data_IF_408107772372
#
_entry.id   IF_408107772372
#
_cell.length_a   1.000
_cell.length_b   1.000
_cell.length_c   1.000
_cell.angle_alpha   90.00
_cell.angle_beta   90.00
_cell.angle_gamma   90.00
#
_symmetry.space_group_name_H-M   'P 1'
#
loop_
_entity.id
_entity.type
_entity.pdbx_description
1 polymer ?
#
# COMPACT_ATOMS: atom_id res chain seq x y z
N UNK A 1 -11.02 -2.02 -13.37
CA UNK A 1 -9.54 -1.98 -14.64
C UNK A 1 -9.65 -3.44 -14.90
N UNK A 2 -9.52 -4.46 -14.44
CA UNK A 2 -9.29 -5.74 -15.15
C UNK A 2 -10.32 -6.85 -15.54
N UNK A 3 -11.65 -6.11 -14.89
CA UNK A 3 -12.85 -6.67 -15.77
C UNK A 3 -12.95 -6.22 -17.23
N UNK A 4 -12.25 -4.78 -17.08
CA UNK A 4 -12.77 -3.74 -18.67
C UNK A 4 -11.85 -4.82 -19.82
N UNK A 5 -10.65 -5.35 -19.71
CA UNK A 5 -10.08 -6.35 -20.62
C UNK A 5 -11.99 -7.28 -21.35
N UNK A 6 -12.85 -7.51 -21.01
CA UNK A 6 -13.93 -7.99 -21.48
C UNK A 6 -14.85 -7.26 -21.06
N UNK A 7 -15.67 -6.93 -22.34
CA UNK A 7 -16.86 -5.99 -22.37
C UNK A 7 -17.90 -6.60 -21.89
N UNK A 8 -18.33 -7.64 -21.78
CA UNK A 8 -19.48 -8.41 -21.69
C UNK A 8 -19.38 -8.83 -19.77
N UNK A 9 -18.31 -8.86 -19.50
CA UNK A 9 -17.97 -9.05 -18.21
C UNK A 9 -18.19 -7.52 -17.52
N UNK A 10 -17.56 -6.62 -18.41
CA UNK A 10 -17.47 -5.02 -17.78
C UNK A 10 -18.93 -4.43 -17.70
N UNK A 11 -19.73 -4.95 -18.87
CA UNK A 11 -21.39 -4.55 -18.88
C UNK A 11 -22.13 -5.01 -17.70
N UNK A 12 -22.04 -6.12 -17.48
CA UNK A 12 -22.55 -6.81 -16.45
C UNK A 12 -22.12 -6.77 -14.94
N UNK A 13 -20.79 -6.36 -14.51
CA UNK A 13 -20.30 -6.31 -13.29
C UNK A 13 -20.28 -5.00 -12.94
N UNK A 14 -19.63 -4.01 -13.62
CA UNK A 14 -18.91 -2.37 -13.31
C UNK A 14 -20.31 -1.80 -13.06
N UNK A 15 -21.26 -1.80 -13.27
CA UNK A 15 -22.35 -0.91 -12.40
C UNK A 15 -22.47 -1.18 -11.03
N UNK A 16 -22.51 -2.42 -10.55
CA UNK A 16 -22.33 -3.05 -9.60
C UNK A 16 -21.65 -2.41 -8.86
N UNK A 17 -20.24 -2.57 -9.13
CA UNK A 17 -18.88 -2.86 -7.86
C UNK A 17 -18.92 -0.94 -8.29
N UNK A 18 -19.64 -0.21 -9.03
CA UNK A 18 -19.51 1.16 -8.89
C UNK A 18 -20.78 2.01 -7.99
N UNK A 19 -21.49 0.77 -7.55
CA UNK A 19 -22.88 1.52 -6.81
C UNK A 19 -22.10 2.02 -5.60
N UNK A 20 -23.09 2.55 -4.87
CA UNK A 20 -23.20 3.21 -3.53
C UNK A 20 -23.73 2.17 -2.34
N UNK A 21 -24.56 1.23 -2.97
CA UNK A 21 -24.94 0.53 -2.69
C UNK A 21 -24.65 -1.02 -1.46
N UNK A 22 -24.21 -0.78 -0.34
CA UNK A 22 -24.20 -2.37 0.10
C UNK A 22 -24.98 -3.17 0.41
N UNK A 23 -25.23 -4.29 -0.27
CA UNK A 23 -25.97 -5.57 -0.02
C UNK A 23 -25.09 -6.77 0.66
N UNK A 24 -25.56 -7.21 1.63
CA UNK A 24 -25.46 -8.45 2.14
C UNK A 24 -26.21 -9.80 2.07
N UNK A 25 -25.50 -10.75 2.01
CA UNK A 25 -26.30 -12.08 1.70
C UNK A 25 -25.59 -12.47 0.31
N UNK A 26 -25.54 -13.58 -0.13
CA UNK A 26 -25.08 -14.55 -0.91
C UNK A 26 -26.27 -14.55 -1.78
N UNK A 27 -26.57 -13.85 -3.21
CA UNK A 27 -27.67 -13.90 -4.08
C UNK A 27 -27.18 -13.69 -5.50
N UNK A 28 -27.58 -14.18 -6.62
CA UNK A 28 -27.06 -13.60 -8.22
C UNK A 28 -27.08 -12.38 -8.20
N UNK A 29 -25.76 -11.80 -9.12
CA UNK A 29 -25.28 -10.59 -9.17
C UNK A 29 -26.27 -9.49 -9.65
N UNK A 30 -27.21 -10.37 -10.70
CA UNK A 30 -28.35 -9.66 -10.85
C UNK A 30 -29.03 -9.34 -10.20
N UNK A 31 -29.37 -9.62 -9.32
CA UNK A 31 -30.09 -9.09 -7.84
C UNK A 31 -29.61 -8.01 -6.59
N UNK A 32 -28.94 -7.77 -6.74
CA UNK A 32 -28.18 -6.83 -6.20
C UNK A 32 -27.93 -5.57 -6.66
N UNK A 33 -27.75 -4.62 -5.71
CA UNK A 33 -27.91 -3.28 -6.39
C UNK A 33 -26.90 -3.07 -6.25
N UNK A 34 -25.67 -3.49 -5.51
CA UNK A 34 -23.90 -3.82 -5.46
C UNK A 34 -23.43 -4.92 -4.98
N UNK A 35 -21.91 -5.11 -5.61
CA UNK A 35 -21.59 -6.32 -5.14
C UNK A 35 -20.14 -6.17 -4.61
N UNK A 36 -19.53 -6.87 -4.16
CA UNK A 36 -18.18 -6.91 -3.52
C UNK A 36 -17.16 -7.68 -4.03
N UNK A 37 -15.93 -7.26 -4.69
CA UNK A 37 -15.01 -8.08 -5.60
C UNK A 37 -14.01 -8.43 -4.29
N UNK A 38 -13.41 -9.55 -4.56
CA UNK A 38 -12.60 -10.12 -3.54
C UNK A 38 -11.43 -10.82 -4.65
N UNK A 39 -10.07 -11.17 -4.36
CA UNK A 39 -9.27 -11.87 -4.76
C UNK A 39 -8.64 -13.11 -4.86
N UNK A 40 -8.11 -13.62 -5.09
CA UNK A 40 -7.54 -15.35 -5.28
C UNK A 40 -6.28 -15.63 -5.91
N UNK A 41 -5.12 -15.18 -5.37
CA UNK A 41 -3.93 -15.26 -6.29
C UNK A 41 -2.96 -16.11 -5.67
N UNK A 42 -3.00 -16.18 -4.06
CA UNK A 42 -1.49 -16.75 -3.47
C UNK A 42 -2.55 -18.16 -3.19
N UNK A 43 -1.25 -19.02 -3.18
CA UNK A 43 -1.07 -20.38 -3.03
C UNK A 43 0.10 -21.00 -1.74
N UNK A 44 0.10 -22.22 -1.32
CA UNK A 44 0.51 -22.59 -0.25
C UNK A 44 1.97 -22.21 -0.44
N UNK A 45 2.59 -22.70 -1.59
CA UNK A 45 3.87 -22.83 -2.38
C UNK A 45 4.36 -21.30 -2.52
N UNK A 46 3.26 -20.66 -2.72
CA UNK A 46 3.74 -19.23 -3.24
C UNK A 46 3.18 -17.90 -3.17
N UNK A 47 2.89 -16.54 -2.74
CA UNK A 47 2.37 -15.34 -3.00
C UNK A 47 2.83 -14.70 -3.83
N UNK A 48 4.35 -14.72 -3.92
CA UNK A 48 4.64 -13.42 -4.88
C UNK A 48 5.03 -14.41 -6.51
N UNK A 49 5.66 -16.01 -6.62
CA UNK A 49 5.86 -16.14 -7.93
C UNK A 49 4.30 -16.93 -8.07
N UNK A 50 3.56 -15.97 -8.48
CA UNK A 50 2.15 -16.88 -9.01
C UNK A 50 2.05 -17.32 -10.19
N UNK A 51 3.23 -17.51 -10.45
CA UNK A 51 3.41 -18.73 -12.16
C UNK A 51 3.73 -19.90 -11.62
N UNK A 52 4.02 -20.04 -9.87
CA UNK A 52 4.16 -21.21 -9.54
C UNK A 52 2.76 -21.55 -8.95
N UNK A 53 1.87 -21.17 -9.53
CA UNK A 53 0.77 -21.98 -9.02
C UNK A 53 -0.25 -23.04 -9.66
N UNK A 54 -0.37 -24.05 -8.78
CA UNK A 54 -1.19 -25.23 -8.90
C UNK A 54 -2.63 -25.24 -9.09
N UNK A 55 -3.54 -24.43 -9.11
CA UNK A 55 -5.04 -24.56 -9.49
C UNK A 55 -5.14 -24.66 -11.21
N UNK A 56 -5.59 -25.51 -11.15
CA UNK A 56 -6.12 -25.46 -12.80
C UNK A 56 -7.58 -25.49 -13.36
N UNK A 57 -7.18 -24.62 -14.57
CA UNK A 57 -8.81 -24.67 -15.16
C UNK A 57 -9.02 -25.68 -16.68
N UNK A 58 -9.83 -26.37 -16.50
CA UNK A 58 -10.27 -26.85 -17.56
C UNK A 58 -11.46 -26.48 -18.03
N UNK A 59 -11.05 -26.16 -19.75
CA UNK A 59 -12.44 -25.60 -20.79
C UNK A 59 -13.51 -26.21 -21.14
N UNK A 60 -14.73 -25.47 -20.61
CA UNK A 60 -15.73 -26.37 -20.64
C UNK A 60 -16.25 -25.97 -22.50
N UNK A 61 -16.84 -26.51 -22.94
CA UNK A 61 -17.44 -26.24 -24.19
C UNK A 61 -17.93 -24.99 -24.64
N UNK A 62 -18.16 -24.56 -23.79
CA UNK A 62 -18.61 -22.82 -23.79
C UNK A 62 -17.17 -21.79 -24.04
N UNK A 63 -17.85 -20.88 -25.00
CA UNK A 63 -16.22 -20.03 -25.12
C UNK A 63 -16.09 -19.35 -23.61
N UNK A 64 -14.68 -19.57 -22.51
CA UNK A 64 -13.75 -18.14 -21.99
C UNK A 64 -14.63 -19.07 -20.39
N UNK A 65 -15.61 -20.44 -20.33
CA UNK A 65 -16.11 -21.38 -19.40
C UNK A 65 -14.99 -22.24 -19.60
N UNK A 66 -14.95 -22.02 -17.96
CA UNK A 66 -13.95 -22.84 -17.43
C UNK A 66 -14.50 -23.97 -16.17
N UNK A 67 -13.81 -25.11 -15.72
CA UNK A 67 -13.71 -25.66 -13.94
C UNK A 67 -12.47 -25.17 -13.85
N UNK A 68 -12.50 -25.31 -12.70
CA UNK A 68 -11.23 -25.08 -11.39
C UNK A 68 -11.18 -25.83 -9.98
N UNK A 69 -10.17 -26.23 -10.39
CA UNK A 69 -9.19 -27.43 -9.32
C UNK A 69 -8.34 -27.01 -8.83
N UNK A 70 -8.60 -27.05 -7.31
CA UNK A 70 -7.40 -26.84 -6.21
C UNK A 70 -7.76 -25.65 -5.61
N UNK A 71 -6.80 -24.50 -5.14
CA UNK A 71 -7.00 -23.81 -3.76
C UNK A 71 -6.19 -22.09 -4.03
N UNK A 72 -6.61 -21.70 -2.85
CA UNK A 72 -6.27 -20.21 -2.61
C UNK A 72 -6.27 -20.02 -0.87
N UNK A 73 -4.64 -20.01 -0.49
CA UNK A 73 -4.64 -19.66 0.85
C UNK A 73 -4.84 -18.74 1.69
N UNK A 74 -4.69 -17.63 0.64
CA UNK A 74 -5.28 -16.25 1.24
C UNK A 74 -6.29 -15.74 0.30
N UNK A 75 -7.38 -15.52 0.69
CA UNK A 75 -8.44 -15.34 0.23
C UNK A 75 -9.49 -14.22 1.22
N UNK A 76 -9.35 -13.40 1.56
CA UNK A 76 -9.54 -12.30 2.07
C UNK A 76 -11.29 -11.89 1.58
N UNK A 77 -12.24 -11.18 2.52
CA UNK A 77 -13.47 -11.10 2.39
C UNK A 77 -14.44 -12.10 1.56
N UNK A 78 -14.13 -13.32 2.31
CA UNK A 78 -14.74 -14.94 1.74
C UNK A 78 -16.85 -14.70 1.42
N UNK A 79 -16.93 -13.59 1.51
CA UNK A 79 -18.52 -13.45 1.41
C UNK A 79 -18.35 -12.36 0.36
N UNK A 80 -17.79 -11.92 -0.70
CA UNK A 80 -17.64 -11.33 -1.87
C UNK A 80 -18.49 -12.07 -2.87
N UNK A 81 -18.94 -11.21 -3.66
CA UNK A 81 -20.06 -11.76 -4.76
C UNK A 81 -19.17 -12.24 -5.65
N UNK A 82 -18.07 -12.00 -6.49
CA UNK A 82 -16.61 -12.33 -7.12
C UNK A 82 -15.57 -12.36 -6.62
N UNK A 83 -15.03 -13.47 -7.19
CA UNK A 83 -13.34 -13.12 -7.33
C UNK A 83 -12.65 -13.57 -8.68
N UNK A 84 -11.76 -12.18 -8.69
CA UNK A 84 -10.87 -12.23 -9.92
C UNK A 84 -9.65 -13.35 -8.76
N UNK A 85 -9.52 -14.82 -9.77
CA UNK A 85 -8.77 -16.41 -9.51
C UNK A 85 -7.19 -16.19 -10.25
N UNK A 86 -6.55 -16.40 -9.89
CA UNK A 86 -5.32 -16.88 -11.38
C UNK A 86 -5.11 -18.71 -10.95
N UNK A 87 -5.17 -19.00 -12.21
CA UNK A 87 -5.12 -20.34 -12.62
C UNK A 87 -4.71 -20.94 -13.96
N UNK A 88 -3.80 -22.01 -13.66
CA UNK A 88 -3.18 -22.36 -14.98
C UNK A 88 -4.12 -22.96 -15.69
N UNK A 89 -4.24 -22.58 -17.15
CA UNK A 89 -5.18 -22.42 -18.65
C UNK A 89 -3.85 -23.72 -18.97
N UNK A 90 -4.03 -24.09 -20.19
CA UNK A 90 -3.68 -24.98 -21.73
C UNK A 90 -2.42 -24.23 -22.01
N UNK A 91 -2.68 -23.04 -22.34
CA UNK A 91 -2.04 -21.72 -22.83
C UNK A 91 -0.87 -20.60 -21.53
N UNK A 92 -1.42 -21.42 -20.21
CA UNK A 92 -0.76 -20.90 -19.14
C UNK A 92 -1.46 -20.41 -18.18
N UNK A 93 -0.73 -19.35 -17.42
CA UNK A 93 -1.33 -18.59 -15.90
C UNK A 93 -2.56 -17.90 -16.61
N UNK A 94 -3.59 -18.02 -16.04
CA UNK A 94 -4.90 -16.73 -16.62
C UNK A 94 -5.75 -16.31 -15.57
N UNK A 95 -6.10 -14.99 -15.43
CA UNK A 95 -7.34 -14.62 -14.79
C UNK A 95 -8.59 -15.39 -15.14
N UNK A 96 -9.46 -15.50 -14.06
CA UNK A 96 -10.89 -16.06 -14.16
C UNK A 96 -11.37 -15.04 -12.92
N UNK A 97 -13.13 -14.46 -13.35
CA UNK A 97 -14.09 -14.48 -12.54
C UNK A 97 -14.75 -15.69 -11.96
N UNK A 98 -14.70 -15.91 -10.80
CA UNK A 98 -15.34 -16.91 -9.99
C UNK A 98 -16.19 -16.42 -9.37
N UNK A 99 -17.87 -16.18 -9.95
CA UNK A 99 -18.75 -15.63 -8.93
C UNK A 99 -19.58 -16.69 -7.61
N UNK A 100 -19.55 -16.14 -7.11
CA UNK A 100 -19.93 -16.87 -5.41
C UNK A 100 -21.43 -18.03 -5.92
N UNK A 101 -22.59 -17.61 -6.53
CA UNK A 101 -23.73 -17.81 -6.37
C UNK A 101 -23.57 -17.32 -8.09
N UNK A 102 -24.13 -18.86 -9.05
CA UNK A 102 -24.41 -18.71 -10.37
C UNK A 102 -25.36 -17.99 -10.84
N UNK A 103 -25.94 -18.03 -12.32
CA UNK A 103 -26.65 -17.40 -13.07
C UNK A 103 -28.31 -17.98 -12.59
N UNK A 104 -28.29 -19.20 -11.89
CA UNK A 104 -29.33 -19.88 -12.10
C UNK A 104 -30.00 -20.02 -10.31
N UNK A 105 -29.22 -19.41 -9.48
CA UNK A 105 -29.46 -18.75 -8.52
C UNK A 105 -28.51 -20.30 -7.28
N UNK A 106 -27.95 -21.01 -7.80
CA UNK A 106 -27.46 -22.22 -7.06
C UNK A 106 -25.84 -21.45 -6.62
N UNK A 107 -25.68 -21.86 -5.22
CA UNK A 107 -24.22 -21.52 -5.00
C UNK A 107 -23.13 -22.40 -6.07
N UNK A 108 -22.16 -21.50 -6.79
CA UNK A 108 -20.97 -21.99 -7.06
C UNK A 108 -20.11 -22.70 -5.75
N UNK A 109 -19.02 -24.07 -6.72
CA UNK A 109 -18.63 -24.77 -5.59
C UNK A 109 -17.05 -23.43 -4.83
N UNK A 110 -17.11 -23.09 -3.63
CA UNK A 110 -16.35 -22.74 -3.30
C UNK A 110 -16.10 -23.31 -1.75
N UNK A 111 -15.60 -23.69 -1.40
CA UNK A 111 -15.45 -24.61 -0.04
C UNK A 111 -14.44 -23.92 0.77
N UNK A 112 -14.69 -23.04 1.83
CA UNK A 112 -14.12 -22.09 2.73
C UNK A 112 -13.36 -23.46 3.91
N UNK A 113 -12.34 -23.78 4.11
CA UNK A 113 -12.26 -24.24 4.59
C UNK A 113 -11.87 -24.11 6.26
N UNK A 114 -11.32 -23.13 6.62
CA UNK A 114 -10.85 -21.78 7.60
C UNK A 114 -10.65 -20.53 7.75
N UNK A 115 -11.23 -19.82 8.51
CA UNK A 115 -10.38 -18.38 8.35
C UNK A 115 -9.16 -18.18 9.01
N UNK A 116 -8.71 -17.34 8.90
CA UNK A 116 -7.48 -17.20 9.22
C UNK A 116 -6.93 -16.63 10.81
N UNK A 117 -6.69 -16.88 11.71
CA UNK A 117 -6.39 -16.19 13.26
C UNK A 117 -4.57 -15.52 12.58
N UNK A 118 -5.12 -13.98 12.78
CA UNK A 118 -4.66 -13.36 12.53
C UNK A 118 -3.64 -12.59 13.29
N UNK A 119 -2.41 -11.82 13.43
CA UNK A 119 -2.13 -10.87 14.30
C UNK A 119 -3.02 -9.94 13.92
N UNK A 120 -3.34 -8.49 13.19
CA UNK A 120 -4.09 -7.53 13.03
C UNK A 120 -5.14 -7.89 11.86
N UNK A 121 -5.53 -6.69 11.70
CA UNK A 121 -6.65 -7.10 9.91
C UNK A 121 -8.02 -8.38 10.99
N UNK A 122 -8.00 -8.02 11.97
CA UNK A 122 -9.38 -9.34 12.67
C UNK A 122 -10.69 -9.30 12.45
N UNK A 123 -10.82 -7.89 11.81
CA UNK A 123 -12.17 -7.11 11.54
C UNK A 123 -12.60 -7.92 9.96
N UNK A 124 -11.41 -8.19 9.00
CA UNK A 124 -11.47 -8.50 7.71
C UNK A 124 -10.83 -10.05 7.52
N UNK A 125 -12.07 -10.94 7.51
CA UNK A 125 -12.22 -12.15 7.50
C UNK A 125 -11.18 -12.66 6.09
N UNK A 126 -9.89 -13.66 6.10
CA UNK A 126 -9.35 -14.20 5.56
C UNK A 126 -9.64 -15.88 5.61
N UNK A 127 -9.64 -16.01 4.50
CA UNK A 127 -9.91 -17.86 4.72
C UNK A 127 -8.92 -18.68 3.16
N UNK A 128 -8.80 -20.01 3.93
CA UNK A 128 -8.61 -20.81 3.08
C UNK A 128 -9.78 -21.40 2.22
N UNK A 129 -9.15 -21.38 1.36
CA UNK A 129 -10.40 -21.52 -0.22
C UNK A 129 -9.96 -22.79 -1.01
N UNK A 130 -10.81 -24.14 -1.18
CA UNK A 130 -10.89 -24.94 -2.06
C UNK A 130 -11.82 -25.24 -3.30
N UNK A 131 -11.26 -25.71 -4.02
CA UNK A 131 -12.19 -25.27 -5.66
C UNK A 131 -11.88 -26.75 -5.88
N UNK A 132 -13.51 -27.36 -6.38
CA UNK A 132 -13.64 -28.73 -7.01
C UNK A 132 -14.28 -28.66 -8.33
N UNK A 133 -14.12 -28.33 -8.98
CA UNK A 133 -15.33 -27.96 -10.04
C UNK A 133 -16.28 -26.78 -10.43
N UNK A 134 -15.23 -25.72 -9.82
CA UNK A 134 -15.83 -24.52 -9.68
C UNK A 134 -16.07 -24.00 -10.72
N UNK A 135 -17.23 -23.62 -11.38
CA UNK A 135 -17.75 -22.72 -12.67
C UNK A 135 -16.40 -21.16 -12.73
N UNK A 136 -15.88 -21.01 -13.79
CA UNK A 136 -15.13 -19.36 -13.43
C UNK A 136 -15.74 -19.00 -15.32
N UNK A 137 -15.56 -17.92 -15.38
CA UNK A 137 -15.16 -17.10 -16.46
C UNK A 137 -14.22 -16.76 -17.20
N UNK A 138 -13.22 -17.01 -17.98
CA UNK A 138 -11.75 -16.38 -18.40
C UNK A 138 -12.14 -14.64 -18.31
N UNK A 139 -11.01 -13.58 -18.09
CA UNK A 139 -11.07 -12.66 -17.83
C UNK A 139 -9.72 -12.35 -19.21
N UNK A 140 -9.67 -11.68 -19.55
CA UNK A 140 -8.89 -11.32 -20.83
C UNK A 140 -8.18 -12.45 -21.42
N UNK A 141 -6.96 -12.68 -22.16
CA UNK A 141 -6.17 -13.31 -22.60
C UNK A 141 -6.03 -14.34 -21.85
N UNK A 142 -5.99 -15.95 -22.68
CA UNK A 142 -5.27 -16.80 -21.82
C UNK A 142 -4.26 -16.88 -21.80
N UNK A 143 -3.12 -17.48 -20.97
CA UNK A 143 -1.96 -16.97 -20.30
C UNK A 143 -1.38 -15.61 -20.09
N UNK A 144 -2.07 -14.85 -20.10
CA UNK A 144 -1.65 -13.08 -19.96
C UNK A 144 -2.63 -12.68 -18.17
N UNK A 145 -2.90 -13.74 -17.90
CA UNK A 145 -3.52 -13.73 -16.40
C UNK A 145 -2.68 -12.19 -15.47
N UNK A 146 -1.26 -12.39 -15.17
CA UNK A 146 -0.64 -11.46 -14.57
C UNK A 146 -0.54 -10.25 -15.24
N UNK A 147 -0.86 -9.61 -16.89
CA UNK A 147 -1.27 -8.98 -17.13
C UNK A 147 -2.35 -8.21 -17.37
N UNK A 148 -3.77 -9.16 -17.35
CA UNK A 148 -4.97 -8.76 -16.72
C UNK A 148 -5.04 -8.02 -15.64
N UNK A 149 -4.05 -8.29 -14.60
CA UNK A 149 -4.60 -7.83 -13.33
C UNK A 149 -3.48 -6.99 -13.25
N UNK A 150 -2.61 -6.27 -13.67
CA UNK A 150 -1.77 -5.55 -12.97
C UNK A 150 -1.91 -4.41 -12.69
N UNK A 151 -2.96 -3.50 -13.08
CA UNK A 151 -3.62 -2.15 -13.27
C UNK A 151 -4.25 -2.50 -11.53
N UNK A 152 -4.89 -3.39 -11.54
CA UNK A 152 -5.58 -3.50 -10.49
C UNK A 152 -4.56 -3.98 -9.22
N UNK A 153 -3.54 -4.65 -9.45
CA UNK A 153 -2.30 -4.66 -8.97
C UNK A 153 -2.13 -3.31 -8.31
N UNK A 154 -1.89 -2.49 -8.87
CA UNK A 154 -1.33 -1.05 -8.81
C UNK A 154 -1.95 0.00 -8.07
N UNK A 155 -3.46 0.16 -8.20
CA UNK A 155 -4.16 0.85 -7.71
C UNK A 155 -4.36 -0.15 -6.30
N UNK A 156 -4.15 -1.21 -6.23
CA UNK A 156 -4.09 -1.66 -4.50
C UNK A 156 -2.96 -1.07 -3.93
N UNK A 157 -1.47 -0.89 -4.39
CA UNK A 157 -0.59 -0.65 -3.99
C UNK A 157 -0.54 0.85 -3.13
N UNK A 158 -0.96 1.64 -4.48
CA UNK A 158 -1.45 2.68 -3.94
C UNK A 158 -2.39 2.67 -2.46
N UNK A 159 -3.28 1.92 -2.53
CA UNK A 159 -4.34 1.59 -1.15
C UNK A 159 -3.53 1.53 0.36
N UNK A 160 -2.71 0.89 0.02
CA UNK A 160 -1.50 0.42 1.21
C UNK A 160 -0.57 1.09 1.37
N UNK A 161 -0.25 2.26 0.67
CA UNK A 161 0.03 3.52 0.84
C UNK A 161 -0.60 4.58 1.38
N UNK A 162 -1.63 4.63 1.42
CA UNK A 162 -2.93 5.30 1.94
C UNK A 162 -3.18 5.37 3.50
N UNK A 163 -3.87 3.89 3.07
CA UNK A 163 -3.94 3.50 4.43
C UNK A 163 -2.79 2.87 5.67
N UNK A 164 -1.01 2.97 5.16
CA UNK A 164 -0.29 3.40 6.28
C UNK A 164 -0.23 4.72 6.39
N UNK A 165 -0.15 5.42 5.31
CA UNK A 165 -0.12 7.33 6.07
C UNK A 165 -0.98 7.42 7.07
N UNK A 166 -2.48 7.03 6.85
CA UNK A 166 -3.63 6.89 7.59
C UNK A 166 -3.29 6.33 9.07
N UNK A 167 -3.29 5.16 9.30
CA UNK A 167 -2.34 4.31 10.60
C UNK A 167 -1.39 5.33 10.93
N UNK A 168 -0.37 5.55 10.47
CA UNK A 168 0.69 6.66 11.03
C UNK A 168 0.07 8.05 11.57
N UNK A 169 -1.00 8.64 10.49
CA UNK A 169 -1.88 9.99 11.11
C UNK A 169 -2.47 9.71 12.28
N UNK A 170 -3.22 8.13 12.71
CA UNK A 170 -3.99 8.20 13.43
C UNK A 170 -3.07 8.15 14.71
N UNK A 171 -2.17 7.40 14.60
CA UNK A 171 -1.37 7.20 15.92
C UNK A 171 -0.35 8.42 16.29
N UNK A 172 0.37 8.85 15.84
CA UNK A 172 0.85 10.16 15.85
C UNK A 172 -0.31 11.95 16.71
N UNK A 173 -1.62 11.30 16.02
CA UNK A 173 -2.67 12.06 16.41
C UNK A 173 -2.70 11.99 18.11
N UNK A 174 -3.00 10.40 18.46
CA UNK A 174 -3.06 10.17 19.79
C UNK A 174 -1.63 10.27 20.70
N UNK A 175 -0.74 10.09 20.02
CA UNK A 175 0.68 10.76 20.67
C UNK A 175 0.79 12.19 21.18
N UNK A 176 0.81 12.86 19.93
CA UNK A 176 1.05 14.58 20.41
C UNK A 176 -0.66 14.78 21.40
N UNK A 177 -1.97 14.09 21.57
CA UNK A 177 -2.62 14.73 22.30
C UNK A 177 -2.42 13.80 23.56
N UNK A 178 -1.92 13.16 23.81
CA UNK A 178 -1.74 12.75 25.01
C UNK A 178 -0.90 13.60 25.90
N UNK A 179 0.27 13.58 25.05
CA UNK A 179 1.43 14.61 25.50
C UNK A 179 1.22 15.77 26.08
N UNK A 180 -0.06 16.12 25.46
CA UNK A 180 -0.83 17.27 25.22
C UNK A 180 -1.27 18.04 26.45
N UNK A 181 -1.81 17.01 27.23
CA UNK A 181 -2.65 16.89 28.14
C UNK A 181 -1.82 15.99 29.37
N UNK A 182 -0.95 14.96 29.55
CA UNK A 182 0.02 14.41 30.15
C UNK A 182 1.13 15.15 30.64
N UNK A 183 1.15 15.18 32.45
CA UNK A 183 2.00 15.77 32.91
C UNK A 183 2.74 14.45 33.52
N UNK A 184 4.11 15.26 33.73
CA UNK A 184 5.04 14.60 34.01
C UNK A 184 6.30 15.64 34.36
N UNK A 185 7.40 15.19 35.76
CA UNK A 185 8.17 16.07 36.37
C UNK A 185 7.88 18.03 36.59
N UNK A 186 6.81 17.94 36.77
CA UNK A 186 6.55 19.37 36.95
C UNK A 186 5.70 20.12 35.80
N UNK A 187 5.76 19.78 34.86
CA UNK A 187 5.41 20.09 33.45
C UNK A 187 4.51 19.68 32.60
N UNK A 188 4.17 19.77 31.50
CA UNK A 188 3.38 18.62 30.19
C UNK A 188 4.58 18.43 29.52
N UNK A 189 4.05 16.63 29.02
CA UNK A 189 5.07 16.20 28.45
C UNK A 189 5.29 17.15 26.99
N UNK A 190 4.40 17.40 26.30
CA UNK A 190 4.85 18.36 25.11
C UNK A 190 5.23 19.37 25.12
N UNK A 191 5.61 20.11 26.52
CA UNK A 191 6.77 21.04 26.70
C UNK A 191 7.98 20.38 27.23
N UNK A 192 8.07 19.41 26.80
CA UNK A 192 9.80 18.55 27.69
C UNK A 192 10.29 18.61 26.19
N UNK A 193 11.57 19.25 26.01
CA UNK A 193 12.55 19.28 25.32
C UNK A 193 12.20 17.88 24.50
N UNK A 194 12.90 16.70 25.04
CA UNK A 194 13.28 15.73 24.23
C UNK A 194 11.33 15.18 23.66
N UNK A 195 10.89 14.71 24.80
CA UNK A 195 9.76 14.29 23.86
C UNK A 195 8.92 15.40 22.69
N UNK A 196 9.09 16.53 22.69
CA UNK A 196 9.29 17.07 22.04
C UNK A 196 9.31 17.01 20.14
N UNK A 197 10.56 16.71 20.29
CA UNK A 197 11.36 16.26 19.31
C UNK A 197 11.02 14.67 18.96
N UNK A 198 10.86 13.83 19.81
CA UNK A 198 10.29 12.11 19.67
C UNK A 198 9.19 12.91 18.86
N UNK A 199 7.79 13.38 19.20
CA UNK A 199 6.80 14.06 18.43
C UNK A 199 6.74 14.97 17.00
N UNK A 200 7.68 15.18 17.28
CA UNK A 200 8.25 16.70 15.50
C UNK A 200 8.87 15.23 14.71
N UNK A 201 9.34 14.21 15.65
CA UNK A 201 10.14 13.75 14.28
C UNK A 201 9.12 12.16 13.72
N UNK A 202 8.28 12.04 14.73
CA UNK A 202 6.58 11.03 13.99
C UNK A 202 6.04 11.97 13.46
N UNK A 203 5.62 13.02 13.45
CA UNK A 203 4.99 14.21 12.79
C UNK A 203 5.68 13.86 11.57
N UNK A 204 6.97 14.34 11.42
CA UNK A 204 7.66 14.75 9.79
C UNK A 204 7.25 13.05 9.05
N UNK A 205 7.30 12.38 9.71
CA UNK A 205 6.88 10.57 9.00
C UNK A 205 5.90 10.72 8.54
N UNK A 206 4.64 10.98 9.65
CA UNK A 206 3.39 11.14 9.51
C UNK A 206 3.36 12.24 7.88
N UNK A 207 3.56 13.69 7.72
CA UNK A 207 3.26 14.31 7.08
C UNK A 207 4.01 14.06 5.59
N UNK A 208 5.09 13.64 5.01
CA UNK A 208 6.08 12.66 4.18
C UNK A 208 4.98 11.88 4.01
N UNK A 209 4.69 10.63 4.64
CA UNK A 209 3.81 9.84 4.07
C UNK A 209 2.40 10.55 3.36
N UNK A 210 1.28 10.94 4.14
CA UNK A 210 0.18 11.83 4.05
C UNK A 210 0.56 12.52 2.06
N UNK A 211 1.44 13.41 2.32
CA UNK A 211 1.62 14.26 0.87
C UNK A 211 2.01 13.18 -0.14
N UNK A 212 3.06 12.49 0.09
CA UNK A 212 3.59 11.68 -1.08
C UNK A 212 2.23 10.58 -1.74
N UNK A 213 1.29 9.99 -0.17
CA UNK A 213 -0.03 9.53 -0.84
C UNK A 213 -0.94 10.37 -1.72
N UNK A 214 -1.11 11.66 -1.42
CA UNK A 214 -2.13 12.49 -1.90
C UNK A 214 -1.41 12.83 -3.65
N UNK A 215 -0.21 13.03 -3.84
CA UNK A 215 0.70 13.07 -4.82
C UNK A 215 -0.14 11.71 -6.02
N UNK A 216 0.02 10.75 -5.41
CA UNK A 216 0.08 9.35 -5.78
C UNK A 216 -1.35 9.56 -6.38
N UNK A 217 -2.44 9.60 -5.82
CA UNK A 217 -3.48 9.80 -5.87
C UNK A 217 -4.14 10.63 -6.62
N UNK A 218 -3.50 12.02 -6.55
CA UNK A 218 -3.54 12.98 -7.98
C UNK A 218 -2.98 12.78 -9.24
N UNK A 219 -1.96 12.15 -9.42
CA UNK A 219 -1.82 11.13 -10.48
C UNK A 219 -2.68 10.45 -11.16
N UNK A 220 -2.94 9.43 -10.26
CA UNK A 220 -4.36 8.43 -10.73
C UNK A 220 -5.37 8.88 -11.61
N UNK A 221 -6.00 10.58 -10.85
CA UNK A 221 -6.97 11.09 -11.32
C UNK A 221 -6.73 11.38 -12.33
N UNK A 222 -5.36 12.12 -12.80
CA UNK A 222 -4.58 13.48 -14.02
C UNK A 222 -5.19 12.46 -15.46
N UNK A 223 -4.63 11.39 -15.03
CA UNK A 223 -4.13 10.11 -15.80
C UNK A 223 -3.13 10.18 -17.32
N UNK A 224 -2.66 10.99 -17.20
CA UNK A 224 -2.06 11.33 -18.35
C UNK A 224 -0.97 10.06 -19.10
N UNK A 225 0.08 10.18 -19.62
CA UNK A 225 0.92 9.44 -19.97
C UNK A 225 2.04 9.71 -19.22
N UNK A 226 2.66 11.06 -19.17
CA UNK A 226 3.39 11.61 -17.85
C UNK A 226 3.54 10.87 -16.52
N UNK A 227 1.54 11.15 -15.97
CA UNK A 227 1.76 10.86 -15.14
C UNK A 227 1.64 9.53 -14.68
N UNK A 228 0.93 8.32 -15.55
CA UNK A 228 1.34 6.92 -15.34
C UNK A 228 2.74 6.56 -15.84
N UNK A 229 3.77 6.96 -16.52
CA UNK A 229 4.97 6.88 -16.60
C UNK A 229 5.59 7.37 -14.87
N UNK A 230 5.33 8.31 -14.44
CA UNK A 230 6.12 9.16 -12.97
C UNK A 230 5.43 7.71 -12.13
N UNK A 231 4.02 6.77 -11.94
CA UNK A 231 3.29 6.23 -11.08
C UNK A 231 4.01 5.02 -11.75
N UNK A 232 4.54 4.84 -12.68
CA UNK A 232 5.32 3.03 -12.68
C UNK A 232 6.60 2.93 -11.72
N UNK A 233 6.95 3.90 -11.68
CA UNK A 233 8.11 3.84 -10.66
C UNK A 233 7.64 4.52 -8.66
N UNK A 234 7.03 5.40 -9.16
CA UNK A 234 6.61 6.13 -7.78
C UNK A 234 6.01 5.44 -6.84
N UNK A 235 4.58 4.16 -7.14
CA UNK A 235 3.74 3.76 -6.40
C UNK A 235 4.82 2.40 -6.16
N UNK A 236 5.23 1.63 -6.67
CA UNK A 236 6.15 0.70 -5.68
C UNK A 236 7.62 1.29 -4.49
N UNK A 237 7.72 2.75 -4.96
CA UNK A 237 8.75 2.80 -3.99
C UNK A 237 8.52 3.60 -2.94
N UNK A 238 6.76 4.07 -2.82
CA UNK A 238 6.41 4.78 -1.76
C UNK A 238 5.87 3.44 -1.15
N UNK A 239 5.04 2.71 -1.44
CA UNK A 239 5.10 1.47 -1.02
C UNK A 239 5.91 0.87 0.20
N UNK A 240 7.12 0.42 -1.05
CA UNK A 240 8.04 -0.01 -0.17
C UNK A 240 8.34 1.00 1.24
N UNK A 241 8.71 1.72 0.82
CA UNK A 241 8.68 2.96 2.22
C UNK A 241 8.35 3.35 2.92
N UNK A 242 6.62 3.85 2.67
CA UNK A 242 6.06 4.10 4.10
C UNK A 242 5.03 2.85 4.47
N UNK A 243 5.30 1.77 3.83
CA UNK A 243 4.42 0.54 4.58
C UNK A 243 5.37 -0.10 5.50
N UNK A 244 7.07 -0.10 5.14
CA UNK A 244 7.52 -0.39 6.14
C UNK A 244 8.47 1.07 7.25
N UNK A 245 8.02 2.11 7.21
CA UNK A 245 7.92 3.00 8.28
C UNK A 245 6.57 2.83 9.30
N UNK A 246 5.55 2.30 8.70
CA UNK A 246 4.55 2.50 9.70
C UNK A 246 4.73 2.30 10.90
N UNK A 247 5.16 0.88 10.84
CA UNK A 247 5.19 -0.33 12.22
C UNK A 247 6.44 0.11 13.16
N UNK A 248 7.77 1.02 12.84
CA UNK A 248 8.08 1.44 13.82
C UNK A 248 7.68 2.91 14.08
N UNK A 249 6.98 3.71 13.43
CA UNK A 249 6.04 5.29 13.62
C UNK A 249 5.11 4.47 14.79
N UNK A 250 4.36 3.81 14.59
CA UNK A 250 3.54 3.29 15.59
C UNK A 250 3.46 2.64 16.80
N UNK A 251 4.93 2.12 17.20
CA UNK A 251 5.74 1.56 17.80
C UNK A 251 6.13 2.73 18.92
N UNK A 252 6.53 4.04 18.64
CA UNK A 252 7.09 5.10 19.06
C UNK A 252 5.99 5.82 19.38
N UNK A 253 5.36 5.49 18.82
CA UNK A 253 3.43 6.76 19.20
C UNK A 253 3.39 5.73 20.59
N UNK A 254 3.08 4.97 20.42
CA UNK A 254 2.77 3.65 21.28
C UNK A 254 3.15 4.06 22.83
N UNK A 255 5.02 4.02 22.73
CA UNK A 255 5.65 4.33 23.92
C UNK A 255 5.01 5.85 24.60
N UNK A 256 4.53 6.29 23.48
CA UNK A 256 4.75 7.91 23.92
C UNK A 256 3.34 7.90 24.96
N UNK A 257 2.60 7.22 24.89
CA UNK A 257 1.74 6.73 25.74
C UNK A 257 1.77 5.80 27.32
N UNK A 258 3.25 5.47 27.18
CA UNK A 258 3.37 4.79 28.23
C UNK A 258 2.61 3.19 28.27
N UNK A 259 2.80 3.01 29.97
CA UNK A 259 1.59 2.00 29.60
C UNK A 259 0.32 1.65 29.35
N UNK A 260 -0.35 2.93 29.38
CA UNK A 260 -1.62 2.80 29.00
C UNK A 260 -1.54 2.20 27.23
N UNK A 261 -0.86 2.92 26.25
CA UNK A 261 -0.62 2.31 25.19
C UNK A 261 -0.30 0.98 24.86
N UNK A 262 -0.21 0.64 25.69
CA UNK A 262 0.51 -1.34 25.88
C UNK A 262 -0.91 -2.15 25.91
N UNK A 263 -2.23 -1.38 25.95
CA UNK A 263 -3.45 -2.26 26.72
C UNK A 263 -4.74 -1.90 25.38
N UNK A 264 -5.26 -2.74 25.34
CA UNK A 264 -6.37 -2.94 23.95
C UNK A 264 -7.21 -1.64 23.67
N UNK A 265 -7.71 -1.33 25.24
CA UNK A 265 -9.00 -0.33 25.51
C UNK A 265 -8.07 1.22 24.80
N UNK A 266 -6.79 1.44 24.95
CA UNK A 266 -6.07 2.62 23.96
C UNK A 266 -6.24 2.58 22.96
N UNK A 267 -6.69 1.39 22.40
CA UNK A 267 -6.57 1.61 20.62
C UNK A 267 -5.39 1.62 20.17
N UNK A 268 -3.81 1.51 20.78
CA UNK A 268 -2.74 1.64 20.08
C UNK A 268 -2.45 0.30 19.67
N UNK A 269 -2.74 -0.94 20.79
CA UNK A 269 -2.02 -2.35 20.03
C UNK A 269 -3.02 -3.08 18.82
N UNK A 270 -3.77 -2.26 18.64
CA UNK A 270 -4.56 -2.65 17.07
C UNK A 270 -3.98 -2.03 15.91
N UNK A 271 -3.50 -0.53 15.87
CA UNK A 271 -3.02 0.02 14.84
C UNK A 271 -1.25 -0.73 14.91
N UNK A 272 -0.88 -0.52 15.93
CA UNK A 272 0.30 -1.40 16.09
C UNK A 272 0.12 -3.00 14.87
N UNK A 273 -0.78 -3.73 16.01
CA UNK A 273 -0.82 -5.30 15.03
C UNK A 273 -1.33 -4.98 13.40
N UNK A 274 -2.07 -3.38 13.15
CA UNK A 274 -2.37 -3.51 11.74
C UNK A 274 -1.23 -2.83 11.21
N UNK A 275 -0.57 -2.21 11.64
CA UNK A 275 0.94 -1.62 11.17
C UNK A 275 1.62 -2.43 9.95
N UNK A 276 2.30 -3.62 9.61
CA UNK A 276 2.79 -4.77 9.64
C UNK A 276 2.20 -5.15 8.07
N UNK A 277 0.78 -5.13 7.83
CA UNK A 277 -0.11 -6.05 6.82
C UNK A 277 0.18 -5.01 5.45
N UNK A 278 0.13 -3.98 5.02
CA UNK A 278 0.44 -2.90 3.98
C UNK A 278 1.79 -3.59 3.72
N UNK A 279 2.86 -3.54 4.70
CA UNK A 279 4.12 -3.98 3.41
C UNK A 279 4.40 -5.39 3.13
N UNK A 280 3.61 -6.68 3.80
CA UNK A 280 3.24 -8.12 3.59
C UNK A 280 2.66 -7.97 2.70
N UNK A 281 1.16 -7.54 2.39
CA UNK A 281 0.14 -7.75 1.52
C UNK A 281 0.22 -7.05 0.18
N UNK A 282 0.03 -8.05 -1.20
CA UNK A 282 -0.03 -7.34 -2.41
C UNK A 282 1.70 -6.66 -2.66
N UNK A 283 2.62 -7.79 -2.84
CA UNK A 283 4.11 -8.00 -3.34
C UNK A 283 4.75 -7.23 -1.94
N UNK A 284 5.65 -7.80 -1.24
CA UNK A 284 6.65 -7.46 -0.16
C UNK A 284 7.92 -6.65 -0.46
N UNK A 285 8.55 -6.01 0.49
CA UNK A 285 9.74 -4.80 0.47
C UNK A 285 10.68 -5.65 -1.03
N UNK A 286 10.73 -6.81 -0.78
CA UNK A 286 11.44 -7.19 -1.94
C UNK A 286 11.26 -6.92 -3.36
N UNK A 287 10.26 -7.01 -3.30
CA UNK A 287 9.04 -7.59 -4.78
C UNK A 287 8.70 -6.24 -4.99
N UNK A 288 8.54 -5.21 -4.34
CA UNK A 288 8.72 -3.69 -4.56
C UNK A 288 9.76 -3.27 -5.36
N UNK A 289 10.67 -3.33 -4.60
CA UNK A 289 12.64 -2.99 -4.56
C UNK A 289 12.62 -3.65 -6.28
N UNK A 290 12.48 -4.61 -6.35
CA UNK A 290 12.94 -5.30 -7.62
C UNK A 290 11.89 -4.96 -8.86
N UNK A 291 11.04 -5.18 -8.68
CA UNK A 291 10.03 -4.04 -9.62
C UNK A 291 9.95 -2.52 -9.98
N UNK A 292 10.94 -1.73 -8.87
CA UNK A 292 11.16 -0.47 -9.33
C UNK A 292 12.88 -0.67 -10.32
N UNK A 293 13.84 -1.62 -9.94
CA UNK A 293 14.37 -2.42 -10.54
C UNK A 293 14.48 -1.85 -12.34
N UNK A 294 12.92 -3.42 -12.46
CA UNK A 294 12.53 -3.57 -13.59
C UNK A 294 11.81 -2.87 -14.39
N UNK A 295 11.17 -1.55 -14.04
CA UNK A 295 10.92 -0.26 -14.27
C UNK A 295 12.10 0.50 -15.01
N UNK A 296 13.14 -0.04 -14.16
CA UNK A 296 14.43 1.64 -14.93
C UNK A 296 15.30 0.81 -15.55
N UNK A 297 14.77 -0.21 -15.65
CA UNK A 297 15.89 -1.21 -17.20
C UNK A 297 14.81 -1.16 -18.20
N UNK A 298 13.60 -0.96 -18.06
CA UNK A 298 12.49 -1.51 -19.59
C UNK A 298 11.70 -0.25 -20.00
N UNK A 299 11.84 0.40 -19.02
CA UNK A 299 10.93 1.77 -19.43
C UNK A 299 11.64 3.13 -19.09
N UNK A 300 12.68 3.53 -19.47
CA UNK A 300 13.20 4.78 -19.60
C UNK A 300 12.51 6.02 -19.54
N UNK A 301 11.05 6.27 -19.65
CA UNK A 301 10.36 7.41 -19.85
C UNK A 301 9.57 7.53 -18.50
N UNK A 302 9.68 6.26 -17.40
CA UNK A 302 9.52 6.14 -16.40
C UNK A 302 9.83 6.92 -14.68
N UNK A 303 11.25 6.83 -15.35
CA UNK A 303 12.51 7.59 -15.11
C UNK A 303 12.55 8.50 -15.42
N UNK A 304 12.45 9.66 -16.33
CA UNK A 304 12.54 10.80 -17.10
C UNK A 304 11.16 11.37 -16.40
N UNK A 305 9.98 10.87 -16.09
CA UNK A 305 9.06 11.45 -15.39
C UNK A 305 9.25 11.45 -14.00
N UNK A 306 9.96 10.38 -13.48
CA UNK A 306 10.08 10.13 -11.66
C UNK A 306 11.29 11.76 -11.64
N UNK A 307 12.37 11.70 -12.46
CA UNK A 307 13.12 12.56 -12.23
C UNK A 307 13.05 14.00 -12.36
N UNK A 308 11.81 14.46 -13.17
CA UNK A 308 11.33 15.53 -13.56
C UNK A 308 10.66 16.61 -12.24
N UNK A 309 9.60 15.02 -11.87
CA UNK A 309 8.75 15.10 -11.05
C UNK A 309 9.63 15.57 -9.63
N UNK A 310 10.77 15.24 -9.12
CA UNK A 310 11.79 15.12 -8.02
C UNK A 310 12.15 16.46 -8.48
N UNK A 311 12.94 17.02 -9.82
CA UNK A 311 13.78 18.35 -10.55
C UNK A 311 12.70 19.57 -10.28
N UNK A 312 11.42 19.47 -10.00
CA UNK A 312 10.67 20.57 -9.69
C UNK A 312 11.24 21.43 -8.42
N UNK A 313 11.55 20.87 -7.63
CA UNK A 313 11.95 21.29 -5.90
C UNK A 313 13.54 21.80 -6.26
N UNK A 314 14.22 21.88 -7.67
CA UNK A 314 15.26 21.77 -7.59
C UNK A 314 15.86 23.70 -6.80
N UNK A 315 16.95 23.61 -6.38
CA UNK A 315 17.43 25.17 -5.16
C UNK A 315 16.53 25.34 -4.67
N UNK A 316 15.62 24.71 -4.32
CA UNK A 316 14.66 25.01 -2.96
C UNK A 316 15.15 24.70 -1.28
N UNK A 317 16.09 23.54 -1.59
CA UNK A 317 16.90 23.16 -0.47
C UNK A 317 17.82 22.49 -0.80
N UNK A 318 19.71 22.92 -0.19
CA UNK A 318 20.82 22.18 -0.29
C UNK A 318 21.29 20.78 -0.36
N UNK A 319 20.61 20.33 0.56
CA UNK A 319 20.53 18.84 0.91
C UNK A 319 19.84 17.63 0.00
N UNK A 320 18.19 18.47 0.06
CA UNK A 320 17.67 17.82 -1.20
C UNK A 320 18.53 17.92 -2.57
N UNK A 321 19.03 19.13 -2.85
CA UNK A 321 19.79 18.94 -4.09
C UNK A 321 21.13 17.77 -4.16
N UNK A 322 21.74 17.95 -3.36
CA UNK A 322 22.79 16.97 -2.96
C UNK A 322 22.55 15.26 -2.89
N UNK A 323 20.88 15.21 -2.31
CA UNK A 323 20.33 13.83 -2.71
C UNK A 323 20.15 13.68 -3.84
N UNK A 324 19.49 14.12 -4.45
CA UNK A 324 18.77 14.19 -5.96
C UNK A 324 20.75 13.87 -6.64
N UNK A 325 21.34 14.40 -6.57
CA UNK A 325 22.33 14.17 -7.42
C UNK A 325 23.43 12.83 -6.76
N UNK A 326 23.69 12.31 -5.23
CA UNK A 326 23.56 11.70 -5.19
C UNK A 326 23.28 10.23 -5.51
N UNK A 327 21.86 10.10 -5.63
CA UNK A 327 20.41 9.48 -6.53
C UNK A 327 21.04 9.33 -7.52
N UNK A 328 21.36 9.90 -8.58
CA UNK A 328 21.61 10.23 -10.34
C UNK A 328 22.93 9.17 -10.05
N UNK A 329 24.05 9.26 -9.39
CA UNK A 329 25.32 8.92 -9.36
C UNK A 329 24.96 7.13 -8.90
N UNK A 330 24.15 6.52 -8.35
CA UNK A 330 23.57 5.65 -7.82
C UNK A 330 22.98 5.01 -8.54
N UNK A 331 22.10 5.38 -9.14
CA UNK A 331 21.36 4.98 -10.78
C UNK A 331 22.14 5.14 -12.02
N UNK A 332 23.44 5.61 -11.84
CA UNK A 332 24.23 5.37 -13.02
C UNK A 332 25.23 3.98 -12.53
N UNK A 333 25.42 3.60 -11.14
CA UNK A 333 26.26 2.38 -10.77
C UNK A 333 25.32 1.08 -10.78
N UNK A 334 25.41 0.04 -11.80
CA UNK A 334 24.92 -0.94 -12.10
C UNK A 334 25.58 -1.82 -11.81
N UNK A 335 26.78 -2.07 -10.45
CA UNK A 335 27.25 -2.99 -9.71
C UNK A 335 26.26 -3.22 -8.91
N UNK A 336 26.09 -4.38 -8.96
CA UNK A 336 25.13 -5.34 -7.38
C UNK A 336 24.03 -4.31 -7.42
N UNK A 337 23.70 -3.89 -8.20
CA UNK A 337 21.97 -3.16 -8.29
C UNK A 337 21.23 -3.69 -7.22
N UNK A 338 21.16 -5.30 -8.00
CA UNK A 338 19.99 -6.08 -6.94
C UNK A 338 20.32 -6.35 -5.50
N UNK A 339 21.30 -6.10 -5.10
CA UNK A 339 21.92 -6.70 -3.80
C UNK A 339 21.18 -5.30 -3.02
N UNK A 340 21.82 -3.80 -3.38
CA UNK A 340 21.66 -2.73 -3.04
C UNK A 340 20.32 -2.32 -3.52
N UNK A 341 19.28 -2.91 -3.99
CA UNK A 341 17.66 -2.58 -4.69
C UNK A 341 16.88 -2.04 -3.46
N UNK A 342 17.34 -2.31 -2.36
CA UNK A 342 16.10 -1.59 -1.08
C UNK A 342 17.01 -0.66 -1.00
N UNK A 343 18.05 -0.01 -1.08
CA UNK A 343 18.85 1.02 -0.30
C UNK A 343 18.67 2.31 -1.80
N UNK A 344 18.73 1.70 -2.70
CA UNK A 344 18.36 2.98 -4.01
C UNK A 344 16.89 3.05 -4.00
N UNK A 345 15.81 2.54 -3.37
CA UNK A 345 14.76 2.60 -3.59
C UNK A 345 13.80 3.48 -2.49
N UNK A 346 14.90 3.28 -1.39
CA UNK A 346 14.44 4.18 -0.38
C UNK A 346 14.66 5.38 -0.16
N UNK A 347 16.17 6.03 -1.07
CA UNK A 347 16.36 7.20 -1.49
C UNK A 347 15.59 7.82 -2.65
N UNK A 348 15.31 6.95 -3.30
CA UNK A 348 14.25 7.09 -4.22
C UNK A 348 13.12 7.86 -3.88
N UNK A 349 12.16 6.93 -2.51
CA UNK A 349 11.23 7.72 -2.14
C UNK A 349 11.11 8.83 -1.26
N UNK A 350 12.61 8.79 -0.59
CA UNK A 350 13.14 9.62 0.41
C UNK A 350 12.87 11.20 -0.55
N UNK A 351 13.77 11.34 -1.50
CA UNK A 351 13.77 12.47 -2.91
C UNK A 351 12.78 12.73 -2.86
N UNK A 352 11.70 12.34 -3.46
CA UNK A 352 10.80 12.38 -3.54
C UNK A 352 9.49 13.00 -2.65
N UNK A 353 9.74 12.24 -1.20
CA UNK A 353 9.17 12.88 -0.38
C UNK A 353 9.87 14.27 0.45
N UNK A 354 11.34 14.80 0.06
CA UNK A 354 11.71 15.59 0.14
C UNK A 354 11.31 17.19 -0.71
N UNK A 355 11.04 16.24 -2.22
CA UNK A 355 10.91 17.24 -3.22
C UNK A 355 9.29 17.76 -2.98
N UNK A 356 8.61 17.08 -2.53
CA UNK A 356 7.11 17.21 -2.03
C UNK A 356 6.98 18.55 -0.82
N UNK A 357 7.73 17.85 0.11
CA UNK A 357 7.61 18.84 1.07
C UNK A 357 8.05 20.14 1.14
N UNK A 358 9.05 20.52 -0.05
CA UNK A 358 9.49 21.97 0.15
C UNK A 358 8.77 22.56 -0.84
N UNK A 359 7.96 22.22 -1.37
CA UNK A 359 7.15 22.39 -2.14
C UNK A 359 5.40 22.74 -1.65
N UNK A 360 5.02 22.21 -0.80
CA UNK A 360 4.12 22.17 0.17
C UNK A 360 3.48 22.19 1.26
N UNK A 361 4.55 21.72 2.09
CA UNK A 361 4.37 21.67 3.61
C UNK A 361 5.28 23.21 3.62
N UNK A 362 5.26 23.46 5.13
CA UNK A 362 6.04 24.88 5.71
C UNK A 362 7.19 24.53 5.90
N UNK A 363 7.76 25.30 5.75
CA UNK A 363 8.95 25.73 5.97
C UNK A 363 9.91 24.98 7.29
N UNK A 364 9.10 24.73 8.32
CA UNK A 364 9.68 24.36 9.42
C UNK A 364 9.81 22.87 9.45
N UNK A 365 8.62 22.33 8.93
CA UNK A 365 8.47 21.10 8.20
C UNK A 365 9.29 20.53 6.99
N UNK A 366 9.56 21.06 6.01
CA UNK A 366 10.78 20.89 4.74
C UNK A 366 11.82 21.00 5.62
N UNK A 367 11.93 22.07 6.04
CA UNK A 367 13.72 22.10 6.81
C UNK A 367 13.80 20.88 7.56
N UNK A 368 13.31 20.36 8.68
CA UNK A 368 13.63 19.59 9.33
C UNK A 368 13.67 18.03 9.04
N UNK A 369 12.53 17.49 7.91
CA UNK A 369 12.89 16.60 6.77
C UNK A 369 14.06 16.77 6.27
N UNK A 370 14.12 17.67 5.62
CA UNK A 370 15.63 17.77 5.06
C UNK A 370 16.99 17.64 5.56
N UNK A 371 16.62 18.11 7.00
CA UNK A 371 18.42 17.99 7.98
C UNK A 371 18.09 16.48 8.17
N UNK A 372 17.09 16.24 8.56
CA UNK A 372 17.62 14.47 9.41
C UNK A 372 17.02 13.64 7.77
N UNK A 373 16.24 13.94 6.88
CA UNK A 373 16.26 12.14 5.89
C UNK A 373 17.56 12.21 5.08
N UNK A 374 17.84 13.56 4.93
CA UNK A 374 18.42 13.83 3.37
C UNK A 374 19.88 14.50 4.08
N UNK A 375 20.14 15.35 4.80
CA UNK A 375 21.33 15.64 5.27
C UNK A 375 22.03 14.70 6.63
N UNK A 376 21.51 13.88 6.89
CA UNK A 376 22.30 12.67 8.00
C UNK A 376 22.53 13.21 9.20
N UNK A 377 21.92 14.09 9.75
CA UNK A 377 22.13 14.57 10.95
C UNK A 377 20.84 13.68 11.93
N UNK A 378 20.56 12.60 11.59
CA UNK A 378 19.69 11.83 12.24
C UNK A 378 20.36 10.23 13.04
N UNK A 379 19.83 9.59 14.29
CA UNK A 379 20.19 8.54 14.55
C UNK A 379 18.68 7.71 14.26
N UNK A 380 18.53 6.02 14.72
CA UNK A 380 18.12 4.79 14.14
C UNK A 380 16.99 5.17 15.02
N UNK A 381 16.62 5.72 16.27
CA UNK A 381 16.01 6.06 17.01
C UNK A 381 14.86 7.55 16.43
N UNK A 382 13.63 7.44 16.90
CA UNK A 382 12.95 8.72 17.54
C UNK A 382 13.40 9.57 17.89
N UNK A 383 13.16 10.88 17.75
CA UNK A 383 13.55 12.14 18.77
C UNK A 383 14.97 12.63 18.80
N UNK A 384 15.42 11.77 17.65
CA UNK A 384 17.28 12.44 17.39
C UNK A 384 17.51 13.29 16.23
N UNK A 385 16.65 14.21 16.12
CA UNK A 385 16.31 15.64 15.14
C UNK A 385 16.83 16.55 15.53
N UNK A 386 17.64 17.21 14.83
CA UNK A 386 18.81 18.45 15.25
C UNK A 386 18.09 19.46 16.39
N UNK A 387 18.51 19.87 17.18
CA UNK A 387 18.00 20.78 18.42
C UNK A 387 17.73 21.96 18.18
N UNK A 388 18.51 22.71 16.84
CA UNK A 388 18.32 23.73 16.49
C UNK A 388 17.07 24.08 15.80
N UNK A 389 16.26 22.89 15.37
CA UNK A 389 15.41 23.28 14.15
C UNK A 389 14.01 23.40 15.23
N UNK A 390 13.13 24.39 14.58
CA UNK A 390 11.60 24.50 15.38
C UNK A 390 10.67 23.34 15.22
N UNK A 391 11.01 22.44 15.75
CA UNK A 391 10.36 20.96 16.54
C UNK A 391 9.06 21.56 17.46
N UNK A 392 9.10 23.17 17.66
CA UNK A 392 7.78 23.00 18.30
C UNK A 392 6.65 23.39 17.47
N UNK A 393 6.91 24.37 16.32
CA UNK A 393 6.11 24.68 15.08
C UNK A 393 5.77 22.80 14.32
N UNK A 394 6.07 22.29 14.06
CA UNK A 394 6.05 20.80 14.04
C UNK A 394 5.05 20.10 14.54
N UNK A 395 4.89 20.04 15.62
CA UNK A 395 4.28 19.67 17.05
C UNK A 395 2.99 20.30 17.09
N UNK A 396 3.25 21.76 16.69
CA UNK A 396 1.42 22.17 17.01
C UNK A 396 0.56 21.95 15.67
N UNK A 397 1.91 21.87 14.61
CA UNK A 397 0.54 21.44 13.26
C UNK A 397 0.37 20.27 13.32
N UNK A 398 1.29 19.24 14.08
CA UNK A 398 0.29 17.99 14.08
C UNK A 398 -0.68 17.95 14.99
N UNK A 399 -0.68 18.25 15.58
CA UNK A 399 -1.82 18.49 17.24
C UNK A 399 -3.20 18.37 16.69
N UNK A 400 -4.25 17.42 17.20
CA UNK A 400 -5.58 17.26 16.75
C UNK A 400 -5.83 18.88 17.16
N UNK A 401 -6.69 19.91 16.58
CA UNK A 401 -7.47 20.85 17.37
C UNK A 401 -9.15 20.24 17.14
N UNK A 402 -9.63 20.31 18.45
CA UNK A 402 -11.33 20.12 18.65
C UNK A 402 -11.94 21.23 18.40
N UNK A 403 -12.30 21.61 16.97
CA UNK A 403 -13.74 22.66 17.22
C UNK A 403 -14.92 22.73 18.18
#
# INVERSE_FOLDING_TARGET
>A
PALRTDPVLAAEWEPKLTSYVYEEGLRPAREKAGVLFGMGMTEKQGGTDVRSNTTRAESLAGDGEYLLTGHKWFCSAPMSDGFLVLAQAPGGLTCFLVPRVLPDGTRNVFAIQRLKDKLGNKSNASSEVEFDGTWARRVGEEGRGVRTIIEMVAATRLDCVVGSAALMRQAVAQAVHHATYRSAFGGLLIDKPLMRNVLADLALESEAATVLAMRLASAYDTDTEEERAFLRIAVPAAKYWVTKRCTPVVGEALECLGGNGYVEESGMPRLLREAPLNSIWEGSGNVQALDVLRALQREPQALDAFLREVGKARGADHRLDAAIKNLLTELADLEGIEARARRLVERMALVLQGSLLVRWAPPEVSDAFCASRLGGDWGTAFGTLPHSLDLASVVTRARPVAD
#
